data_IF_960290625600
#
_entry.id   IF_960290625600
#
_cell.length_a   1.000
_cell.length_b   1.000
_cell.length_c   1.000
_cell.angle_alpha   90.00
_cell.angle_beta   90.00
_cell.angle_gamma   90.00
#
_symmetry.space_group_name_H-M   'P 1'
#
loop_
_entity.id
_entity.type
_entity.pdbx_description
1 polymer ?
#
# COMPACT_ATOMS: atom_id res chain seq x y z
N UNK A 1 -12.96 11.08 -3.14
CA UNK A 1 -13.33 10.60 -4.48
C UNK A 1 -12.34 9.84 -4.85
N UNK A 2 -12.19 8.23 -5.64
CA UNK A 2 -11.29 7.76 -5.74
C UNK A 2 -10.80 7.29 -7.30
N UNK A 3 -9.56 8.19 -7.85
CA UNK A 3 -9.25 8.19 -8.70
C UNK A 3 -8.03 7.26 -9.18
N UNK A 4 -7.52 6.65 -10.46
CA UNK A 4 -6.32 6.95 -10.40
C UNK A 4 -4.83 8.19 -10.45
N UNK A 5 -3.83 7.46 -9.49
CA UNK A 5 -3.11 8.93 -9.78
C UNK A 5 -2.30 9.55 -10.55
N UNK A 6 -2.15 10.71 -10.46
CA UNK A 6 -1.15 11.64 -11.36
C UNK A 6 0.10 11.83 -11.09
N UNK A 7 0.77 12.40 -11.71
CA UNK A 7 2.25 12.56 -10.87
C UNK A 7 2.33 13.84 -10.56
N UNK A 8 1.17 14.78 -9.87
CA UNK A 8 1.41 15.64 -9.50
C UNK A 8 0.56 15.54 -8.21
N UNK A 9 0.32 14.16 -7.77
CA UNK A 9 0.00 13.93 -6.38
C UNK A 9 1.20 13.08 -5.55
N UNK A 10 2.08 13.13 -6.32
CA UNK A 10 3.54 12.29 -5.74
C UNK A 10 3.99 12.80 -4.66
N UNK A 11 3.77 14.87 -4.47
CA UNK A 11 4.61 15.13 -3.16
C UNK A 11 3.39 14.67 -2.15
N UNK A 12 1.97 14.66 -2.17
CA UNK A 12 1.08 14.29 -1.54
C UNK A 12 1.21 13.03 -0.48
N UNK A 13 1.33 12.07 -2.03
CA UNK A 13 1.55 10.62 -0.87
C UNK A 13 2.73 10.69 -0.59
N UNK A 14 3.73 11.26 -0.93
CA UNK A 14 5.27 10.65 0.01
C UNK A 14 5.36 11.29 0.95
N UNK A 15 4.29 12.25 1.09
CA UNK A 15 3.89 13.44 2.92
C UNK A 15 3.36 12.16 3.60
N UNK A 16 2.37 11.25 3.18
CA UNK A 16 1.84 10.36 3.83
C UNK A 16 2.35 9.14 4.14
N UNK A 17 3.04 8.85 3.01
CA UNK A 17 4.17 7.69 3.56
C UNK A 17 5.40 7.61 4.38
N UNK A 18 5.94 8.95 4.47
CA UNK A 18 7.17 9.54 4.89
C UNK A 18 6.45 9.55 6.64
N UNK A 19 5.19 10.23 6.78
CA UNK A 19 5.28 10.05 7.79
C UNK A 19 5.20 8.72 8.71
N UNK A 20 4.42 7.84 7.74
CA UNK A 20 4.40 5.98 8.30
C UNK A 20 5.48 5.56 8.43
N UNK A 21 6.74 6.23 7.48
CA UNK A 21 7.63 5.69 7.82
C UNK A 21 8.89 6.24 9.09
N UNK A 22 8.71 7.12 9.38
CA UNK A 22 9.46 8.22 10.67
C UNK A 22 8.38 7.78 11.51
N UNK A 23 7.32 7.86 11.70
CA UNK A 23 6.48 7.87 12.73
C UNK A 23 6.12 6.43 13.46
N UNK A 24 6.45 5.04 12.89
CA UNK A 24 5.54 4.26 13.12
C UNK A 24 6.34 2.89 12.70
N UNK A 25 6.41 1.35 13.19
CA UNK A 25 6.66 0.20 12.90
C UNK A 25 5.36 -0.63 11.58
N UNK A 26 4.60 0.39 11.26
CA UNK A 26 3.85 -0.48 10.36
C UNK A 26 4.46 -0.71 9.05
N UNK A 27 5.50 0.01 8.89
CA UNK A 27 6.33 -0.14 7.61
C UNK A 27 8.16 -0.50 8.11
N UNK A 28 8.98 -1.08 8.11
CA UNK A 28 9.82 -1.18 8.32
C UNK A 28 10.83 -0.53 7.86
N UNK A 29 11.02 -0.37 6.85
CA UNK A 29 11.95 1.07 5.84
C UNK A 29 12.21 2.07 6.58
N UNK A 30 13.33 2.53 7.00
CA UNK A 30 13.95 3.68 7.13
C UNK A 30 14.12 4.68 5.89
N UNK A 31 13.58 4.02 4.75
CA UNK A 31 14.22 5.04 3.84
C UNK A 31 13.08 5.95 2.62
N UNK A 32 12.82 7.43 3.12
CA UNK A 32 12.10 7.76 2.52
C UNK A 32 11.41 7.46 1.39
N UNK A 33 10.38 8.19 1.08
CA UNK A 33 10.25 7.83 -0.46
C UNK A 33 10.27 9.67 -1.48
N UNK A 34 11.24 9.57 -2.35
CA UNK A 34 11.20 10.61 -3.22
C UNK A 34 9.87 11.28 -3.89
N UNK A 35 9.68 11.92 -3.86
CA UNK A 35 8.06 12.48 -4.55
C UNK A 35 8.73 13.10 -6.31
N UNK A 36 9.80 12.58 -7.04
CA UNK A 36 10.42 12.68 -8.21
C UNK A 36 10.42 11.18 -8.57
N UNK A 37 10.63 10.33 -7.59
CA UNK A 37 10.38 8.78 -8.09
C UNK A 37 9.38 8.15 -7.94
N UNK A 38 8.51 8.76 -7.27
CA UNK A 38 7.43 8.41 -7.60
C UNK A 38 6.31 9.54 -8.53
N UNK A 39 6.49 10.12 -8.83
CA UNK A 39 6.07 10.86 -9.93
C UNK A 39 6.15 10.31 -11.22
N UNK A 40 7.63 9.90 -11.48
CA UNK A 40 8.46 8.98 -12.47
C UNK A 40 7.33 7.73 -12.61
N UNK A 41 7.49 6.76 -11.21
CA UNK A 41 6.46 5.79 -11.76
C UNK A 41 5.39 5.72 -11.89
N UNK A 42 4.49 6.61 -11.66
CA UNK A 42 3.03 7.21 -11.90
C UNK A 42 3.01 7.20 -13.45
N UNK A 43 3.97 8.24 -13.94
CA UNK A 43 3.88 8.44 -15.29
C UNK A 43 4.61 6.93 -15.85
N UNK A 44 4.96 6.45 -15.84
CA UNK A 44 5.15 5.06 -16.50
C UNK A 44 4.44 3.84 -15.87
N UNK A 45 3.03 4.21 -15.74
CA UNK A 45 1.90 3.54 -15.33
C UNK A 45 1.99 2.29 -14.24
N UNK A 46 2.83 2.95 -12.96
CA UNK A 46 2.45 2.01 -11.68
C UNK A 46 1.14 2.12 -11.37
N UNK A 47 0.99 0.97 -10.88
CA UNK A 47 -0.74 0.98 -10.74
C UNK A 47 -0.84 2.18 -9.19
N UNK A 48 -1.31 2.74 -9.09
CA UNK A 48 -1.59 3.64 -8.32
C UNK A 48 -3.01 4.29 -7.86
N UNK A 49 -3.41 4.57 -6.95
CA UNK A 49 -5.13 5.52 -7.12
C UNK A 49 -4.82 6.25 -5.42
N UNK A 50 -5.62 7.18 -5.61
CA UNK A 50 -5.42 8.19 -4.50
C UNK A 50 -7.09 8.29 -4.22
N UNK A 51 -7.29 8.84 -3.00
CA UNK A 51 -8.23 9.19 -2.14
C UNK A 51 -8.10 10.73 -2.49
N UNK A 52 -8.79 11.74 -3.09
CA UNK A 52 -8.93 12.75 -3.56
C UNK A 52 -10.38 13.88 -2.64
N UNK A 53 -10.30 14.38 -1.83
CA UNK A 53 -11.40 15.15 -1.38
C UNK A 53 -11.27 15.97 -2.11
N UNK A 54 -11.01 16.71 -2.98
CA UNK A 54 -11.21 18.42 -3.75
C UNK A 54 -10.27 19.55 -3.34
N UNK A 55 -10.92 20.15 -3.30
CA UNK A 55 -10.32 21.87 -3.71
C UNK A 55 -9.75 21.78 -1.84
N UNK A 56 -10.21 21.22 -0.86
CA UNK A 56 -10.90 21.83 0.57
C UNK A 56 -9.96 20.63 1.63
N UNK A 57 -9.94 19.74 0.73
CA UNK A 57 -8.69 18.14 1.51
C UNK A 57 -7.63 18.03 0.96
N UNK A 58 -7.59 17.87 -0.48
CA UNK A 58 -6.30 17.33 -1.12
C UNK A 58 -6.54 16.03 -1.61
N UNK A 59 -5.28 15.52 -1.36
CA UNK A 59 -5.42 13.27 -1.21
C UNK A 59 -5.46 12.97 -0.18
N UNK A 60 -6.04 12.30 0.60
CA UNK A 60 -5.72 11.65 1.87
C UNK A 60 -5.87 10.27 2.07
N UNK A 61 -5.37 9.42 1.14
CA UNK A 61 -4.63 8.37 1.28
C UNK A 61 -4.85 7.92 0.29
N UNK A 62 -3.69 6.89 -0.33
CA UNK A 62 -3.37 6.30 -1.52
C UNK A 62 -3.29 4.83 -1.55
N UNK A 63 -3.14 3.30 -2.41
CA UNK A 63 -2.75 2.58 -2.88
C UNK A 63 -1.96 2.52 -4.18
N UNK A 64 -1.09 1.92 -3.85
CA UNK A 64 -0.51 1.57 -5.28
C UNK A 64 0.45 0.20 -5.12
N UNK A 65 0.89 -0.80 -6.04
CA UNK A 65 1.01 -2.15 -6.25
C UNK A 65 2.29 -1.80 -6.90
N UNK A 66 2.88 -3.34 -6.61
CA UNK A 66 4.30 -3.79 -7.59
C UNK A 66 4.50 -5.13 -7.22
N UNK A 67 4.93 -5.90 -8.31
CA UNK A 67 5.66 -7.03 -8.83
C UNK A 67 6.15 -7.69 -7.33
N UNK A 68 5.61 -8.80 -7.11
CA UNK A 68 5.74 -9.67 -5.81
C UNK A 68 7.70 -9.86 -5.90
N UNK A 69 7.92 -10.21 -6.43
CA UNK A 69 9.25 -10.75 -6.75
C UNK A 69 9.80 -10.56 -8.42
N UNK A 70 10.91 -10.34 -8.72
CA UNK A 70 11.38 -10.14 -10.33
C UNK A 70 11.37 -11.06 -10.89
N UNK A 71 11.31 -11.50 -11.99
CA UNK A 71 11.20 -12.06 -13.05
C UNK A 71 9.99 -12.80 -14.01
N UNK A 72 9.97 -13.14 -15.05
CA UNK A 72 8.58 -13.50 -15.39
C UNK A 72 7.63 -14.41 -14.57
N UNK A 73 8.38 -15.55 -14.03
CA UNK A 73 7.44 -16.45 -13.00
C UNK A 73 6.50 -15.61 -12.32
N UNK A 74 6.68 -14.26 -11.85
CA UNK A 74 6.03 -13.83 -10.65
C UNK A 74 5.31 -11.97 -11.45
N UNK A 75 5.35 -12.73 -12.88
CA UNK A 75 4.69 -11.13 -13.24
C UNK A 75 3.17 -10.85 -13.09
N UNK A 76 2.59 -12.10 -12.24
CA UNK A 76 0.80 -12.18 -12.38
C UNK A 76 0.79 -12.30 -10.82
N UNK A 77 1.76 -11.97 -10.01
CA UNK A 77 1.91 -11.78 -8.21
C UNK A 77 2.08 -10.41 -8.38
N UNK A 78 1.33 -9.95 -7.38
CA UNK A 78 2.07 -8.21 -7.08
C UNK A 78 1.70 -8.19 -5.45
N UNK A 79 2.35 -7.35 -4.96
CA UNK A 79 2.39 -6.21 -3.32
C UNK A 79 1.60 -5.43 -3.51
N UNK A 80 0.81 -5.10 -2.35
CA UNK A 80 0.76 -3.59 -2.18
C UNK A 80 0.84 -2.88 -1.24
N UNK A 81 0.80 -1.56 -1.21
CA UNK A 81 1.46 -0.44 0.11
C UNK A 81 -0.41 0.37 -0.26
N UNK A 82 -0.87 0.36 1.10
CA UNK A 82 -1.67 1.74 1.24
C UNK A 82 -1.55 1.93 2.49
N UNK A 83 -1.96 3.07 2.51
CA UNK A 83 -1.92 3.97 3.21
C UNK A 83 -2.93 5.35 3.50
N UNK A 84 -3.56 5.65 4.70
CA UNK A 84 -4.38 7.31 4.61
C UNK A 84 -3.80 7.94 5.51
N UNK A 85 -4.32 9.27 5.22
CA UNK A 85 -3.78 10.09 6.42
C UNK A 85 -4.60 10.25 7.78
N UNK A 86 -4.22 10.88 8.24
CA UNK A 86 -4.35 10.58 9.81
C UNK A 86 -5.64 11.70 9.86
N UNK A 87 -6.27 11.30 10.43
CA UNK A 87 -7.63 12.18 10.99
C UNK A 87 -8.66 11.64 9.37
N UNK A 88 -8.50 10.78 8.65
CA UNK A 88 -9.26 10.50 7.48
C UNK A 88 -9.70 8.78 7.59
N UNK A 89 -8.86 8.53 8.76
CA UNK A 89 -9.46 7.01 8.79
C UNK A 89 -10.65 6.88 9.11
N UNK A 90 -11.61 5.42 9.70
CA UNK A 90 -12.30 5.17 9.40
C UNK A 90 -13.84 5.38 8.53
N UNK A 91 -13.66 6.22 7.96
CA UNK A 91 -14.36 6.99 6.75
C UNK A 91 -14.95 6.14 5.18
N UNK A 92 -14.28 4.81 5.14
CA UNK A 92 -14.29 3.49 4.15
C UNK A 92 -13.29 3.75 2.96
N UNK A 93 -12.44 4.89 3.57
CA UNK A 93 -11.32 5.38 2.36
C UNK A 93 -10.73 4.11 1.78
N UNK A 94 -9.71 3.53 3.02
CA UNK A 94 -8.65 1.77 2.92
C UNK A 94 -9.97 0.96 1.60
N UNK A 95 -11.12 0.77 2.15
CA UNK A 95 -11.61 -0.12 1.23
C UNK A 95 -12.05 0.61 0.28
N UNK A 96 -12.42 1.73 -0.35
CA UNK A 96 -12.60 1.96 -1.46
C UNK A 96 -11.16 2.15 -2.41
N UNK A 97 -10.17 2.16 -2.04
CA UNK A 97 -8.75 2.43 -2.64
C UNK A 97 -8.45 0.62 -3.14
N UNK A 98 -8.45 -0.11 -1.91
CA UNK A 98 -8.57 -1.29 -2.57
C UNK A 98 -9.25 -1.78 -3.33
N UNK A 99 -10.36 -1.60 -3.30
CA UNK A 99 -11.66 -1.89 -4.99
C UNK A 99 -11.20 -1.51 -5.83
N UNK A 100 -10.80 -0.40 -5.39
CA UNK A 100 -9.90 0.70 -6.74
C UNK A 100 -8.91 -0.57 -7.34
N UNK A 101 -8.18 -0.40 -6.63
CA UNK A 101 -6.63 -1.07 -7.44
C UNK A 101 -6.41 -2.62 -7.60
N UNK A 102 -7.76 -2.81 -6.52
CA UNK A 102 -7.98 -5.32 -6.97
C UNK A 102 -8.48 -4.57 -8.53
N UNK A 103 -9.42 -4.30 -8.85
CA UNK A 103 -9.98 -4.00 -10.34
C UNK A 103 -9.17 -3.47 -11.48
N UNK A 104 -7.98 -2.94 -10.90
CA UNK A 104 -7.14 -2.65 -12.16
C UNK A 104 -6.28 -3.26 -12.22
N UNK A 105 -5.42 -4.36 -11.06
CA UNK A 105 -4.57 -5.41 -11.08
C UNK A 105 -5.29 -6.55 -11.79
N UNK A 106 -6.64 -6.67 -11.83
CA UNK A 106 -7.17 -7.76 -12.35
C UNK A 106 -7.63 -7.47 -13.90
N UNK A 107 -7.46 -5.76 -14.31
CA UNK A 107 -7.58 -5.40 -16.30
C UNK A 107 -6.24 -5.97 -16.53
N UNK A 108 -4.89 -6.07 -15.48
CA UNK A 108 -3.65 -6.29 -15.69
C UNK A 108 -3.33 -7.59 -16.37
N UNK A 109 -4.56 -8.63 -15.78
CA UNK A 109 -4.14 -10.04 -15.67
C UNK A 109 -3.08 -10.48 -14.27
N UNK A 110 -3.60 -9.51 -13.06
CA UNK A 110 -3.06 -9.80 -11.96
C UNK A 110 -3.41 -11.15 -11.48
N UNK A 111 -2.89 -12.39 -10.88
CA UNK A 111 -3.88 -13.64 -10.67
C UNK A 111 -3.72 -13.21 -9.18
N UNK A 112 -2.60 -12.73 -8.28
CA UNK A 112 -2.37 -12.87 -6.54
C UNK A 112 -2.20 -12.10 -6.09
N UNK A 113 -2.62 -11.56 -5.08
CA UNK A 113 -2.45 -9.84 -4.42
C UNK A 113 -1.84 -9.80 -3.03
N UNK A 114 -0.93 -9.78 -2.68
CA UNK A 114 0.31 -9.79 -1.27
C UNK A 114 -0.68 -8.51 -0.53
N UNK A 115 -0.45 -8.38 0.95
CA UNK A 115 -0.45 -7.49 2.11
C UNK A 115 0.44 -7.77 2.54
N UNK A 116 1.77 -7.36 2.72
CA UNK A 116 2.73 -7.40 3.83
C UNK A 116 2.27 -6.48 5.13
N UNK A 117 2.14 -7.11 6.28
CA UNK A 117 1.81 -6.31 7.20
C UNK A 117 2.76 -6.51 8.67
N UNK A 118 2.94 -5.27 8.98
CA UNK A 118 3.39 -5.37 10.44
C UNK A 118 2.98 -6.25 11.51
N UNK A 119 3.42 -7.53 12.40
CA UNK A 119 2.78 -8.34 12.99
C UNK A 119 2.50 -7.40 14.01
N UNK A 120 3.02 -6.33 14.31
CA UNK A 120 1.69 -5.05 15.58
C UNK A 120 0.89 -4.72 15.34
N UNK A 121 0.76 -4.50 14.15
CA UNK A 121 -0.33 -3.93 13.26
C UNK A 121 -1.98 -5.03 12.88
N UNK A 122 -2.40 -5.02 14.08
CA UNK A 122 -3.90 -5.99 14.52
C UNK A 122 -4.90 -5.26 13.23
N UNK A 123 -4.81 -3.84 13.46
CA UNK A 123 -5.91 -3.02 12.65
C UNK A 123 -5.54 -3.29 11.67
N UNK A 124 -4.25 -3.59 10.60
CA UNK A 124 -4.07 -3.68 9.50
C UNK A 124 -4.44 -5.25 9.14
N UNK A 125 -4.08 -6.24 10.03
CA UNK A 125 -4.39 -7.59 9.94
C UNK A 125 -5.62 -7.74 9.76
N UNK A 126 -6.71 -6.84 10.41
CA UNK A 126 -7.85 -7.00 10.73
C UNK A 126 -8.96 -6.30 9.59
N UNK A 127 -7.92 -5.52 8.91
CA UNK A 127 -8.19 -4.72 7.58
C UNK A 127 -8.28 -5.49 6.62
N UNK A 128 -7.23 -6.47 6.31
CA UNK A 128 -7.08 -7.04 5.11
C UNK A 128 -7.86 -8.15 5.16
N UNK A 129 -7.99 -8.94 6.35
CA UNK A 129 -9.29 -10.26 6.40
C UNK A 129 -10.65 -9.60 6.27
N UNK A 130 -10.99 -8.37 6.54
CA UNK A 130 -12.01 -8.18 6.32
C UNK A 130 -12.67 -7.34 4.71
N UNK A 131 -11.00 -7.55 3.96
CA UNK A 131 -11.37 -7.62 2.47
C UNK A 131 -11.03 -8.76 1.79
N UNK A 132 -11.16 -10.07 2.77
CA UNK A 132 -10.78 -11.41 1.94
C UNK A 132 -9.88 -11.63 1.92
N UNK A 133 -8.63 -11.25 2.50
CA UNK A 133 -7.21 -11.68 2.50
C UNK A 133 -7.49 -12.62 3.80
N UNK A 134 -6.13 -13.54 3.77
CA UNK A 134 -5.99 -14.87 4.21
C UNK A 134 -4.71 -14.64 4.36
N UNK A 135 -4.42 -14.99 6.11
CA UNK A 135 -3.10 -15.03 6.37
C UNK A 135 -1.85 -16.06 6.01
N UNK A 136 -1.02 -16.29 4.81
CA UNK A 136 -0.42 -16.91 4.04
C UNK A 136 1.36 -17.03 4.95
N UNK A 137 1.66 -17.00 5.69
CA UNK A 137 2.80 -16.72 6.52
C UNK A 137 3.03 -15.79 7.30
N UNK A 138 3.66 -15.95 8.59
CA UNK A 138 4.49 -15.05 9.24
C UNK A 138 5.82 -15.35 9.78
N UNK A 139 6.35 -14.38 8.95
CA UNK A 139 7.95 -14.42 9.08
C UNK A 139 8.56 -13.51 9.98
N UNK A 140 9.61 -14.49 11.23
CA UNK A 140 9.40 -13.94 12.47
C UNK A 140 10.95 -13.30 11.99
N UNK A 141 10.80 -12.06 13.05
CA UNK A 141 12.31 -11.49 13.00
C UNK A 141 13.13 -10.93 12.19
N UNK A 142 11.77 -10.83 10.54
CA UNK A 142 12.92 -10.12 9.56
C UNK A 142 12.70 -8.50 9.28
N UNK A 143 11.72 -7.80 9.84
CA UNK A 143 12.04 -6.60 9.71
C UNK A 143 13.00 -6.02 11.31
N UNK A 144 13.67 -5.24 11.09
CA UNK A 144 14.55 -4.08 12.22
C UNK A 144 14.34 -3.02 12.00
N UNK A 145 13.43 -2.06 13.06
CA UNK A 145 13.05 -0.91 13.10
C UNK A 145 13.31 -0.15 14.26
N UNK A 146 13.61 0.86 14.43
CA UNK A 146 13.70 1.60 16.26
C UNK A 146 14.64 0.40 17.25
N UNK A 147 15.82 -0.05 16.77
CA UNK A 147 15.93 -0.66 17.57
C UNK A 147 15.55 -2.39 17.98
N UNK A 148 14.81 -2.87 17.55
CA UNK A 148 14.15 -3.89 17.58
C UNK A 148 13.51 -5.25 16.05
N UNK A 149 13.83 -6.05 16.72
CA UNK A 149 13.34 -6.85 15.50
C UNK A 149 11.94 -6.98 15.69
N UNK A 150 10.84 -7.31 14.17
CA UNK A 150 9.68 -7.17 14.25
C UNK A 150 9.38 -8.23 12.92
N UNK A 151 7.98 -8.99 13.42
CA UNK A 151 7.51 -10.03 12.53
C UNK A 151 7.14 -9.14 11.43
N UNK A 152 6.98 -9.97 10.26
CA UNK A 152 6.10 -9.55 9.02
C UNK A 152 4.85 -10.67 8.77
N UNK A 153 3.61 -10.83 8.36
CA UNK A 153 2.15 -11.09 8.47
C UNK A 153 2.40 -11.07 6.70
N UNK A 154 2.07 -12.16 6.34
CA UNK A 154 1.78 -11.72 4.36
C UNK A 154 0.38 -12.78 4.50
N UNK A 155 -0.28 -11.65 3.78
CA UNK A 155 -1.44 -11.66 3.45
C UNK A 155 -2.20 -11.86 2.36
N UNK A 156 -3.15 -12.97 1.24
CA UNK A 156 -2.93 -12.80 0.54
C UNK A 156 -4.51 -13.05 -0.22
N UNK A 157 -4.60 -12.73 -1.08
CA UNK A 157 -5.83 -12.58 -2.21
C UNK A 157 -5.96 -12.61 -3.31
N UNK A 158 -6.40 -14.16 -4.32
CA UNK A 158 -6.82 -14.12 -5.19
C UNK A 158 -7.79 -13.09 -5.95
N UNK A 159 -7.04 -12.61 -6.71
CA UNK A 159 -8.14 -11.75 -7.58
C UNK A 159 -9.04 -12.07 -9.27
#
# INVERSE_FOLDING_TARGET
MIRPAVPGDAPAIAGIWNRIISETVITFTTAEKDPGALAAGIAEGAPCHVADMGSDGGVVGFVTAFQFRGGPGYAHTFEHSIHVARGAEGRGIGRALMQAVERDLRGRGVHSLFAGVSGENAGGIAFHAALGYREAARLREVGWKFGRWHDLVLMQKML
#
